data_IF_750988405989
#
_entry.id   IF_750988405989
#
_cell.length_a   1.000
_cell.length_b   1.000
_cell.length_c   1.000
_cell.angle_alpha   90.00
_cell.angle_beta   90.00
_cell.angle_gamma   90.00
#
_symmetry.space_group_name_H-M   'P 1'
#
loop_
_entity.id
_entity.type
_entity.pdbx_description
1 polymer ?
#
# COMPACT_ATOMS: atom_id res chain seq x y z
N UNK A 1 18.94 -34.85 -35.05
CA UNK A 1 19.59 -34.46 -34.37
C UNK A 1 18.77 -33.74 -33.17
N UNK A 2 18.69 -34.73 -32.21
CA UNK A 2 17.88 -34.12 -30.70
C UNK A 2 17.70 -33.08 -30.56
N UNK A 3 16.78 -32.33 -30.19
CA UNK A 3 16.08 -31.17 -29.13
C UNK A 3 17.26 -30.85 -28.10
N UNK A 4 17.74 -32.44 -27.23
CA UNK A 4 18.23 -32.12 -26.46
C UNK A 4 20.21 -31.66 -26.65
N UNK A 5 20.71 -32.72 -28.07
CA UNK A 5 22.20 -32.15 -28.66
C UNK A 5 22.40 -30.55 -28.52
N UNK A 6 21.00 -29.90 -29.64
CA UNK A 6 20.87 -28.31 -29.74
C UNK A 6 21.17 -27.50 -28.22
N UNK A 7 20.61 -28.25 -27.37
CA UNK A 7 20.46 -27.46 -26.02
C UNK A 7 21.77 -27.53 -25.60
N UNK A 8 22.39 -28.85 -25.32
CA UNK A 8 23.63 -28.80 -24.92
C UNK A 8 24.74 -27.87 -25.57
N UNK A 9 24.78 -27.98 -27.51
CA UNK A 9 25.46 -27.35 -28.28
C UNK A 9 25.83 -25.88 -27.76
N UNK A 10 24.18 -25.59 -27.52
CA UNK A 10 23.71 -24.11 -27.31
C UNK A 10 24.77 -24.07 -26.12
N UNK A 11 24.61 -24.47 -24.82
CA UNK A 11 25.29 -24.59 -23.78
C UNK A 11 26.78 -24.61 -23.53
N UNK A 12 27.72 -25.40 -24.08
CA UNK A 12 28.76 -25.48 -24.69
C UNK A 12 29.01 -24.03 -25.02
N UNK A 13 28.28 -23.64 -25.94
CA UNK A 13 28.96 -22.05 -26.87
C UNK A 13 28.67 -21.22 -25.79
N UNK A 14 27.60 -21.23 -24.71
CA UNK A 14 27.76 -20.17 -24.12
C UNK A 14 28.56 -20.10 -23.05
N UNK A 15 29.33 -21.10 -22.10
CA UNK A 15 30.18 -21.64 -21.24
C UNK A 15 31.70 -21.31 -21.90
N UNK A 16 32.11 -20.99 -23.05
CA UNK A 16 32.97 -20.92 -23.49
C UNK A 16 33.02 -19.29 -24.59
N UNK A 17 32.27 -18.62 -24.46
CA UNK A 17 32.23 -17.43 -24.94
C UNK A 17 32.05 -16.43 -23.56
N UNK A 18 31.74 -17.30 -22.42
CA UNK A 18 31.82 -16.23 -20.95
C UNK A 18 30.67 -15.75 -21.08
N UNK A 19 29.80 -16.26 -22.08
CA UNK A 19 28.52 -15.42 -21.75
C UNK A 19 27.63 -15.80 -20.81
N UNK A 20 27.78 -17.07 -20.26
CA UNK A 20 26.85 -17.36 -19.06
C UNK A 20 27.24 -16.51 -17.91
N UNK A 21 28.36 -16.16 -17.41
CA UNK A 21 28.56 -15.32 -16.71
C UNK A 21 28.13 -14.26 -16.83
N UNK A 22 28.58 -13.62 -17.70
CA UNK A 22 27.64 -11.88 -18.39
C UNK A 22 25.89 -12.02 -18.29
N UNK A 23 25.40 -13.29 -18.37
CA UNK A 23 24.00 -12.83 -18.62
C UNK A 23 23.31 -13.21 -16.81
N UNK A 24 24.32 -13.74 -16.23
CA UNK A 24 24.31 -14.07 -14.78
C UNK A 24 24.27 -12.89 -14.12
N UNK A 25 25.79 -12.39 -13.83
CA UNK A 25 25.94 -10.45 -13.61
C UNK A 25 24.96 -9.73 -13.97
N UNK A 26 24.39 -9.88 -14.93
CA UNK A 26 23.36 -8.89 -15.68
C UNK A 26 21.55 -8.86 -14.90
N UNK A 27 21.72 -10.10 -14.65
CA UNK A 27 20.61 -10.35 -13.72
C UNK A 27 20.84 -10.07 -11.89
N UNK A 28 22.25 -10.23 -11.65
CA UNK A 28 22.62 -9.85 -10.75
C UNK A 28 22.34 -8.19 -10.47
N UNK A 29 23.22 -7.40 -11.29
CA UNK A 29 23.07 -5.92 -11.29
C UNK A 29 21.32 -5.60 -11.27
N UNK A 30 20.72 -6.23 -12.11
CA UNK A 30 19.08 -6.06 -12.32
C UNK A 30 18.95 -5.85 -10.88
N UNK A 31 18.73 -7.44 -10.46
CA UNK A 31 17.82 -7.34 -8.89
C UNK A 31 18.55 -6.40 -8.21
N UNK A 32 19.67 -5.96 -8.21
CA UNK A 32 20.82 -5.29 -6.77
C UNK A 32 19.88 -4.10 -7.34
N UNK A 33 19.79 -3.42 -8.46
CA UNK A 33 19.32 -1.86 -8.80
C UNK A 33 17.84 -1.89 -8.43
N UNK A 34 16.99 -3.09 -8.30
CA UNK A 34 15.11 -3.07 -7.96
C UNK A 34 16.08 -3.31 -6.35
N UNK A 35 16.59 -3.64 -5.72
CA UNK A 35 16.52 -3.49 -4.52
C UNK A 35 16.80 -2.43 -3.74
N UNK A 36 17.42 -1.59 -4.19
CA UNK A 36 18.13 -0.58 -3.92
C UNK A 36 17.10 0.63 -4.02
N UNK A 37 16.91 0.61 -4.77
CA UNK A 37 15.64 1.62 -5.46
C UNK A 37 14.23 0.78 -4.25
N UNK A 38 14.10 -0.16 -4.12
CA UNK A 38 12.79 -0.25 -2.93
C UNK A 38 13.63 -0.05 -1.53
N UNK A 39 14.63 -0.34 -1.47
CA UNK A 39 14.99 0.05 0.24
C UNK A 39 15.25 1.13 0.25
N UNK A 40 15.70 2.26 -0.45
CA UNK A 40 15.63 3.71 -0.34
C UNK A 40 14.20 4.34 -0.39
N UNK A 41 13.48 3.69 -0.85
CA UNK A 41 12.05 4.16 -0.59
C UNK A 41 11.51 3.55 0.54
N UNK A 42 11.62 2.27 1.16
CA UNK A 42 11.27 1.83 2.84
C UNK A 42 12.02 3.18 3.91
N UNK A 43 13.33 3.54 3.36
CA UNK A 43 13.96 4.40 4.44
C UNK A 43 13.04 5.58 4.33
N UNK A 44 12.92 6.30 2.82
CA UNK A 44 12.29 7.77 3.42
C UNK A 44 10.60 7.43 3.70
N UNK A 45 10.36 6.21 3.59
CA UNK A 45 8.54 5.96 4.27
C UNK A 45 9.05 5.79 5.82
N UNK A 46 10.21 4.91 5.80
CA UNK A 46 10.45 4.62 7.36
C UNK A 46 10.29 6.04 8.49
N UNK A 47 11.07 6.88 7.90
CA UNK A 47 11.60 8.57 8.22
C UNK A 47 9.96 9.13 8.35
N UNK A 48 9.28 9.40 7.53
CA UNK A 48 8.28 10.30 7.46
C UNK A 48 6.87 9.68 8.42
N UNK A 49 7.23 8.14 8.59
CA UNK A 49 6.31 7.88 9.62
C UNK A 49 7.02 8.05 11.17
N UNK A 50 8.39 7.80 11.33
CA UNK A 50 8.66 8.38 12.29
C UNK A 50 8.60 9.57 12.32
N UNK A 51 8.43 10.88 12.01
CA UNK A 51 8.33 12.10 11.88
C UNK A 51 6.88 12.49 12.44
N UNK A 52 5.82 11.93 11.32
CA UNK A 52 4.43 11.35 12.22
C UNK A 52 4.26 11.04 14.01
N UNK A 53 4.63 9.69 14.17
CA UNK A 53 4.63 9.51 14.97
C UNK A 53 5.27 10.46 16.75
N UNK A 54 6.77 11.19 15.97
CA UNK A 54 7.17 11.85 17.07
C UNK A 54 6.40 13.23 17.54
N UNK A 55 5.82 13.54 16.25
CA UNK A 55 4.61 14.47 16.79
C UNK A 55 3.26 14.23 17.54
N UNK A 56 3.13 13.26 17.28
CA UNK A 56 1.68 12.51 18.21
C UNK A 56 2.77 11.98 19.30
N UNK A 57 3.57 12.22 19.97
CA UNK A 57 4.33 12.20 20.93
C UNK A 57 4.10 10.53 21.62
N UNK A 58 4.40 9.54 19.96
CA UNK A 58 3.94 7.87 20.20
C UNK A 58 5.03 7.59 20.64
N UNK A 59 4.85 6.32 21.49
CA UNK A 59 6.06 5.79 22.27
C UNK A 59 6.69 4.65 20.84
N UNK A 60 8.32 4.71 21.14
CA UNK A 60 8.67 4.03 19.95
C UNK A 60 8.93 2.03 19.84
N UNK A 61 8.48 1.92 20.92
CA UNK A 61 7.85 0.39 21.29
C UNK A 61 6.75 -0.49 20.08
N UNK A 62 5.95 0.57 20.06
CA UNK A 62 4.51 0.62 19.06
C UNK A 62 4.91 0.90 17.21
N UNK A 63 5.97 1.70 17.13
CA UNK A 63 6.88 1.99 16.11
C UNK A 63 6.45 0.89 15.00
N UNK A 64 7.33 -0.22 15.36
CA UNK A 64 7.34 -1.22 14.05
C UNK A 64 5.41 -1.46 14.36
N UNK A 65 4.59 -1.66 14.99
CA UNK A 65 2.96 -1.86 14.31
C UNK A 65 2.65 -0.42 13.25
N UNK A 66 3.06 0.44 13.49
CA UNK A 66 2.62 1.49 12.30
C UNK A 66 3.36 1.72 11.05
N UNK A 67 4.56 1.03 11.68
CA UNK A 67 5.72 1.35 10.37
C UNK A 67 4.80 -0.16 9.41
N UNK A 68 4.57 -1.27 9.68
CA UNK A 68 4.09 -2.19 9.30
C UNK A 68 2.94 -1.37 8.43
N UNK A 69 2.05 -0.92 8.85
CA UNK A 69 0.76 -0.25 8.28
C UNK A 69 1.18 0.22 7.32
N UNK A 70 2.56 1.88 7.24
CA UNK A 70 2.51 2.45 6.10
C UNK A 70 3.44 1.43 5.09
N UNK A 71 4.14 0.29 5.40
CA UNK A 71 4.21 -0.73 4.23
C UNK A 71 2.93 -1.25 3.52
N UNK A 72 2.35 -1.50 4.08
CA UNK A 72 0.47 -1.96 3.61
C UNK A 72 0.31 -0.65 2.76
N UNK A 73 0.06 0.38 2.98
CA UNK A 73 -0.46 1.46 2.07
C UNK A 73 0.89 2.46 0.86
N UNK A 74 1.82 1.74 1.09
CA UNK A 74 3.27 1.73 -0.06
C UNK A 74 3.07 0.80 -0.91
N UNK A 75 2.04 -0.61 -0.62
CA UNK A 75 1.49 -1.35 -1.82
C UNK A 75 0.34 -0.61 -2.41
N UNK A 76 -0.12 -0.50 -1.56
CA UNK A 76 -1.55 0.27 -2.14
C UNK A 76 -1.66 1.23 -3.35
N UNK A 77 -0.55 2.19 -3.14
CA UNK A 77 -0.33 3.36 -3.97
C UNK A 77 0.52 2.84 -5.14
N UNK A 78 1.10 1.33 -5.10
CA UNK A 78 1.75 1.23 -6.35
C UNK A 78 0.67 0.18 -7.13
N UNK A 79 -0.62 0.19 -6.65
CA UNK A 79 -1.48 -0.75 -7.52
C UNK A 79 -2.12 0.61 -8.40
N UNK A 80 -1.94 0.46 -9.55
CA UNK A 80 -2.90 1.55 -10.36
C UNK A 80 -4.05 0.66 -10.65
N UNK A 81 -4.34 1.33 -9.16
CA UNK A 81 -6.27 1.10 -9.00
C UNK A 81 -6.88 2.84 -8.75
N UNK A 82 -8.45 2.64 -8.94
CA UNK A 82 -8.99 4.38 -8.74
C UNK A 82 -8.28 4.58 -7.57
N UNK A 83 -8.25 5.97 -7.62
CA UNK A 83 -7.84 6.74 -6.20
C UNK A 83 -9.53 6.24 -5.44
N UNK A 84 -10.66 6.34 -5.46
CA UNK A 84 -12.23 5.54 -4.70
C UNK A 84 -11.66 4.42 -4.28
N UNK A 85 -10.87 3.40 -4.86
CA UNK A 85 -10.87 2.38 -4.29
C UNK A 85 -9.34 2.12 -3.65
N UNK A 86 -8.83 2.94 -3.68
CA UNK A 86 -6.99 3.10 -3.06
C UNK A 86 -7.34 3.45 -1.44
N UNK A 87 -8.94 4.54 -1.29
CA UNK A 87 -9.26 5.63 -0.11
C UNK A 87 -10.06 4.14 0.27
N UNK A 88 -11.33 3.57 -0.11
CA UNK A 88 -11.81 2.31 0.34
C UNK A 88 -11.01 1.50 1.26
N UNK A 89 -9.89 0.99 0.76
CA UNK A 89 -8.80 -0.30 0.98
C UNK A 89 -7.97 0.58 1.80
N UNK A 90 -7.78 1.92 1.96
CA UNK A 90 -7.26 2.44 3.22
C UNK A 90 -8.18 2.43 4.18
N UNK A 91 -9.11 3.08 4.14
CA UNK A 91 -10.23 3.41 5.29
C UNK A 91 -10.20 1.26 5.90
N UNK A 92 -10.61 0.99 5.62
CA UNK A 92 -10.42 -1.14 5.56
C UNK A 92 -8.87 -1.71 6.62
N UNK A 93 -8.06 -0.56 5.96
CA UNK A 93 -6.63 -1.12 7.01
C UNK A 93 -6.91 -0.21 7.77
N UNK A 94 -7.08 1.18 8.07
CA UNK A 94 -7.20 2.32 9.02
C UNK A 94 -8.33 0.93 10.13
N UNK A 95 -9.44 0.73 9.61
CA UNK A 95 -10.29 -0.24 10.83
C UNK A 95 -9.90 -1.35 11.04
N UNK A 96 -8.84 -2.29 10.56
CA UNK A 96 -8.01 -3.59 11.06
C UNK A 96 -7.00 -3.18 11.73
N UNK A 97 -6.87 -1.95 11.82
CA UNK A 97 -5.18 -1.46 12.57
C UNK A 97 -5.94 -0.64 14.04
N UNK A 98 -6.82 -0.26 13.62
CA UNK A 98 -7.49 0.36 15.06
C UNK A 98 -8.04 -0.52 15.97
N UNK A 99 -8.54 -2.01 15.35
CA UNK A 99 -9.13 -2.87 15.96
C UNK A 99 -7.76 -3.70 16.85
N UNK A 100 -6.16 -3.76 16.32
CA UNK A 100 -5.20 -4.26 17.01
C UNK A 100 -4.90 -2.88 18.38
N UNK A 101 -6.04 -2.31 18.84
CA UNK A 101 -5.49 -1.31 19.51
C UNK A 101 -4.21 -0.22 18.76
N UNK A 102 -4.62 0.48 17.56
CA UNK A 102 -3.46 1.78 17.06
C UNK A 102 -4.37 2.61 17.07
N UNK A 103 -4.09 4.14 17.31
CA UNK A 103 -4.55 5.06 17.55
C UNK A 103 -5.33 5.17 15.99
N UNK A 104 -5.96 5.95 15.81
CA UNK A 104 -7.05 6.16 14.20
C UNK A 104 -6.39 7.38 13.86
N UNK A 105 -6.70 8.49 14.30
CA UNK A 105 -6.08 9.39 14.42
C UNK A 105 -4.38 9.58 13.81
N UNK A 106 -3.43 8.82 14.57
CA UNK A 106 -1.84 8.36 14.32
C UNK A 106 -1.93 7.83 12.14
N UNK A 107 -3.22 6.91 12.49
CA UNK A 107 -2.90 6.03 11.09
C UNK A 107 -3.78 6.75 9.78
N UNK A 108 -4.85 7.78 10.10
CA UNK A 108 -5.11 8.76 9.03
C UNK A 108 -3.61 9.85 9.08
N UNK A 109 -3.11 10.11 10.12
CA UNK A 109 -2.26 11.08 9.48
C UNK A 109 -1.15 10.29 8.80
N UNK A 110 -0.65 9.53 8.88
CA UNK A 110 0.29 8.58 8.25
C UNK A 110 -0.02 8.54 6.66
N UNK A 111 -1.13 8.25 6.70
CA UNK A 111 -2.13 7.89 5.11
C UNK A 111 -1.92 9.38 4.30
N UNK A 112 -2.17 10.12 5.28
CA UNK A 112 -2.61 11.74 5.08
C UNK A 112 -1.36 12.25 4.49
N UNK A 113 -0.86 12.69 5.18
CA UNK A 113 0.85 13.41 5.34
C UNK A 113 2.07 12.31 4.33
N UNK A 114 2.05 10.67 4.94
CA UNK A 114 3.46 10.03 4.03
C UNK A 114 2.79 9.52 2.16
N UNK A 115 1.37 9.26 2.32
CA UNK A 115 1.05 8.52 0.90
C UNK A 115 0.15 9.63 0.22
N UNK A 116 -0.60 10.70 0.75
CA UNK A 116 -1.63 11.91 0.15
C UNK A 116 -3.05 10.91 -0.13
N UNK A 117 -3.30 10.10 0.68
CA UNK A 117 -4.63 9.46 0.41
C UNK A 117 -5.64 10.02 1.94
N UNK A 118 -6.50 10.98 1.40
CA UNK A 118 -7.07 11.56 2.16
C UNK A 118 -8.33 10.50 2.61
N UNK A 119 -8.45 10.75 3.67
CA UNK A 119 -9.70 9.57 4.32
C UNK A 119 -11.34 10.20 2.97
N UNK A 120 -12.16 9.20 3.21
CA UNK A 120 -13.48 9.13 2.46
C UNK A 120 -14.27 10.14 3.08
N UNK A 121 -13.88 11.58 1.86
CA UNK A 121 -15.38 12.40 3.03
C UNK A 121 -16.57 11.75 2.88
N UNK A 122 -17.06 11.26 3.77
CA UNK A 122 -18.49 11.00 3.49
C UNK A 122 -19.50 12.28 3.38
N UNK A 123 -19.52 12.10 2.23
CA UNK A 123 -21.04 12.45 1.69
C UNK A 123 -22.46 11.78 2.19
N UNK A 124 -22.53 11.69 3.37
CA UNK A 124 -23.58 11.40 4.21
C UNK A 124 -24.29 12.78 5.05
N UNK A 125 -23.99 13.87 4.66
CA UNK A 125 -24.56 15.12 5.50
C UNK A 125 -25.57 15.98 4.48
N UNK A 126 -26.23 15.29 3.02
CA UNK A 126 -26.60 16.15 2.40
C UNK A 126 -28.10 15.11 1.46
N UNK A 127 -28.19 13.81 1.70
CA UNK A 127 -29.20 13.40 1.25
C UNK A 127 -30.09 13.13 2.26
N UNK A 128 -30.16 12.60 3.57
CA UNK A 128 -30.88 12.43 4.58
C UNK A 128 -31.53 13.47 5.10
N UNK A 129 -31.59 14.70 5.01
CA UNK A 129 -32.36 16.20 5.55
C UNK A 129 -33.04 16.18 4.43
N UNK A 130 -32.96 16.03 3.23
CA UNK A 130 -33.78 16.20 2.20
C UNK A 130 -35.53 15.29 1.84
N UNK A 131 -35.99 14.33 3.18
CA UNK A 131 -36.95 13.64 2.72
C UNK A 131 -37.51 14.63 3.97
N UNK A 132 -38.74 15.65 3.59
CA UNK A 132 -40.04 15.57 4.64
C UNK A 132 -40.79 14.61 5.31
N UNK A 133 -40.42 13.96 6.21
CA UNK A 133 -41.42 13.25 7.10
C UNK A 133 -42.78 13.30 6.82
N UNK A 134 -43.33 12.84 5.78
CA UNK A 134 -45.07 12.71 5.52
C UNK A 134 -45.49 11.86 6.92
N UNK A 135 -45.57 12.58 8.10
CA UNK A 135 -46.67 12.15 9.14
C UNK A 135 -47.28 13.08 8.73
N UNK A 136 -49.01 12.61 8.29
CA UNK A 136 -50.09 12.56 8.35
C UNK A 136 -50.86 12.35 7.38
N UNK A 137 -51.84 11.36 6.92
CA UNK A 137 -52.80 10.87 7.06
C UNK A 137 -53.12 9.74 7.24
N UNK A 138 -53.67 9.16 8.29
CA UNK A 138 -54.47 7.93 8.84
C UNK A 138 -55.44 8.55 9.19
N UNK A 139 -56.84 8.26 8.41
CA UNK A 139 -57.88 9.06 8.76
C UNK A 139 -58.49 7.68 8.29
N UNK A 140 -58.87 6.88 9.47
CA UNK A 140 -59.84 5.70 9.27
C UNK A 140 -61.34 6.46 9.41
N UNK A 141 -62.47 4.96 8.59
CA UNK A 141 -63.85 5.52 9.27
C UNK A 141 -64.16 6.04 10.50
N UNK A 142 -65.29 6.79 10.17
CA UNK A 142 -66.70 6.63 10.60
C UNK A 142 -68.08 7.35 9.58
#
# INVERSE_FOLDING_TARGET
>A
MSRLDRMVGNYEVMLRLGSAGRLTERVIQTRVARFSISAARDESMLNQTRAVLCLHGVHTIIFPAYHAFSRELGKLTREETSLERQQREMMWRVDKWVMRGLSREVLLDIATNVFNLPPLLESRNQEAAARPIDRGRMASDT
#
